data_IF_091239641326
#
_entry.id   IF_091239641326
#
_cell.length_a   1.000
_cell.length_b   1.000
_cell.length_c   1.000
_cell.angle_alpha   90.00
_cell.angle_beta   90.00
_cell.angle_gamma   90.00
#
_symmetry.space_group_name_H-M   'P 1'
#
loop_
_entity.id
_entity.type
_entity.pdbx_description
1 polymer ?
#
# COMPACT_ATOMS: atom_id res chain seq x y z
N UNK A 1 8.68 2.49 -8.92
CA UNK A 1 8.77 3.61 -9.62
C UNK A 1 8.07 4.72 -8.80
N UNK A 2 8.43 6.16 -8.63
CA UNK A 2 7.52 7.22 -7.43
C UNK A 2 7.15 8.01 -8.43
N UNK A 3 5.67 8.27 -8.59
CA UNK A 3 5.21 9.28 -8.99
C UNK A 3 5.29 10.45 -8.02
N UNK A 4 5.89 11.65 -8.68
CA UNK A 4 6.01 13.17 -7.97
C UNK A 4 5.14 14.44 -8.50
N UNK A 5 4.31 15.20 -7.66
CA UNK A 5 4.18 16.84 -8.53
C UNK A 5 5.34 17.46 -8.03
N UNK A 6 5.28 18.72 -9.08
CA UNK A 6 6.43 19.46 -8.66
C UNK A 6 5.98 20.74 -8.92
N UNK A 7 6.28 21.88 -8.30
CA UNK A 7 6.09 23.30 -9.26
C UNK A 7 7.48 23.90 -8.78
N UNK A 8 8.28 24.50 -10.04
CA UNK A 8 9.39 25.25 -9.84
C UNK A 8 9.31 26.68 -9.53
N UNK A 9 7.29 27.47 -9.79
CA UNK A 9 7.60 28.73 -9.59
C UNK A 9 7.67 29.64 -10.52
N UNK A 10 7.91 28.87 -11.97
CA UNK A 10 8.01 29.54 -13.33
C UNK A 10 7.18 30.77 -13.79
N UNK A 11 6.46 31.14 -12.63
CA UNK A 11 5.26 32.48 -13.57
C UNK A 11 4.21 33.03 -12.91
N UNK A 12 2.97 32.22 -13.32
CA UNK A 12 2.04 32.83 -12.49
C UNK A 12 1.83 32.49 -10.85
N UNK A 13 1.37 32.95 -9.60
CA UNK A 13 1.39 32.58 -8.27
C UNK A 13 -0.37 33.38 -8.41
N UNK A 14 -0.64 32.06 -7.13
CA UNK A 14 -0.63 31.13 -6.75
C UNK A 14 0.20 29.83 -8.30
N UNK A 15 1.13 28.92 -7.94
CA UNK A 15 1.00 28.09 -8.91
C UNK A 15 0.75 26.88 -8.37
N UNK A 16 0.46 25.63 -9.13
CA UNK A 16 -0.43 24.26 -8.60
C UNK A 16 -0.09 23.26 -9.18
N UNK A 17 0.54 22.19 -8.37
CA UNK A 17 1.06 20.64 -9.43
C UNK A 17 0.16 19.53 -8.78
N UNK A 18 -1.01 19.12 -9.91
CA UNK A 18 -1.48 18.03 -9.18
C UNK A 18 -1.36 16.74 -9.53
N UNK A 19 -1.37 15.57 -8.44
CA UNK A 19 -1.64 14.31 -8.84
C UNK A 19 -2.84 13.87 -8.17
N UNK A 20 -3.76 12.98 -9.11
CA UNK A 20 -4.64 11.86 -8.93
C UNK A 20 -3.89 10.32 -8.81
N UNK A 21 -4.68 10.25 -7.54
CA UNK A 21 -4.15 8.49 -7.32
C UNK A 21 -5.51 7.83 -7.36
N UNK A 22 -5.98 6.95 -7.75
CA UNK A 22 -7.28 5.94 -7.98
C UNK A 22 -6.87 4.70 -7.71
N UNK A 23 -7.13 4.03 -6.81
CA UNK A 23 -7.20 2.47 -6.50
C UNK A 23 -8.57 2.05 -6.16
N UNK A 24 -8.65 0.63 -7.28
CA UNK A 24 -9.59 -0.37 -6.73
C UNK A 24 -9.59 -1.03 -5.21
N UNK A 25 -10.39 -1.39 -4.46
CA UNK A 25 -10.68 -1.72 -3.35
C UNK A 25 -9.82 -3.85 -3.60
N UNK A 26 -9.37 -4.16 -3.19
CA UNK A 26 -8.93 -5.64 -3.14
C UNK A 26 -10.13 -6.04 -2.62
N UNK A 27 -10.47 -7.56 -2.66
CA UNK A 27 -11.65 -8.46 -1.72
C UNK A 27 -11.20 -8.61 -0.80
N UNK A 28 -11.84 -8.42 0.86
CA UNK A 28 -11.07 -8.62 1.75
C UNK A 28 -10.86 -6.68 2.30
N UNK A 29 -10.34 -6.04 1.76
CA UNK A 29 -9.76 -4.41 2.03
C UNK A 29 -10.69 -4.22 3.36
N UNK A 30 -10.12 -4.10 4.04
CA UNK A 30 -10.55 -3.39 5.58
C UNK A 30 -10.64 -1.98 5.51
N UNK A 31 -11.17 -1.37 6.13
CA UNK A 31 -10.61 0.44 6.54
C UNK A 31 -9.76 0.97 7.16
N UNK A 32 -9.16 0.14 7.87
CA UNK A 32 -7.84 -0.11 8.66
C UNK A 32 -6.48 -0.13 7.31
N UNK A 33 -7.02 -0.46 6.46
CA UNK A 33 -5.71 -0.02 5.25
C UNK A 33 -4.96 1.66 5.42
N UNK A 34 -3.96 1.39 4.67
CA UNK A 34 -2.77 2.93 4.96
C UNK A 34 -2.29 2.99 3.25
N UNK A 35 -3.10 4.53 3.24
CA UNK A 35 -2.51 5.01 2.06
C UNK A 35 -0.95 5.61 1.88
N UNK A 36 0.37 5.33 1.61
CA UNK A 36 1.38 5.48 2.29
C UNK A 36 2.04 6.67 0.99
N UNK A 37 2.71 7.61 1.50
CA UNK A 37 3.68 8.69 0.62
C UNK A 37 4.82 8.83 1.26
N UNK A 38 6.04 9.82 0.36
CA UNK A 38 6.86 9.90 0.92
C UNK A 38 7.13 11.22 0.79
N UNK A 39 8.23 11.99 1.68
CA UNK A 39 8.04 13.51 2.04
C UNK A 39 10.14 13.66 1.20
N UNK A 40 9.93 14.42 0.57
CA UNK A 40 11.78 14.68 0.38
C UNK A 40 12.62 15.25 1.51
N UNK A 41 11.49 15.56 2.33
CA UNK A 41 12.10 16.71 3.59
C UNK A 41 12.65 16.22 4.80
N UNK A 42 11.88 14.86 5.41
CA UNK A 42 12.14 14.28 6.54
C UNK A 42 12.54 12.79 6.72
N UNK A 43 13.08 12.76 8.06
CA UNK A 43 13.39 11.46 8.04
C UNK A 43 12.46 10.69 9.30
N UNK A 44 12.01 10.00 9.08
CA UNK A 44 11.71 8.98 8.19
C UNK A 44 10.78 9.66 7.28
N UNK A 45 11.01 9.80 6.15
CA UNK A 45 10.44 10.30 5.23
C UNK A 45 9.32 9.47 4.33
N UNK A 46 8.88 8.18 4.79
CA UNK A 46 7.63 7.42 4.94
C UNK A 46 6.62 7.92 5.86
N UNK A 47 5.40 7.92 5.83
CA UNK A 47 3.95 8.64 6.24
C UNK A 47 3.19 7.54 5.64
N UNK A 48 2.55 7.16 7.19
CA UNK A 48 1.36 6.29 6.59
C UNK A 48 0.18 6.75 7.09
N UNK A 49 -1.06 6.79 6.27
CA UNK A 49 -2.25 8.07 6.48
C UNK A 49 -3.50 7.10 6.69
N UNK A 50 -4.52 7.11 7.14
CA UNK A 50 -5.29 6.45 7.67
C UNK A 50 -6.48 7.16 6.96
N UNK A 51 -7.60 6.43 6.27
CA UNK A 51 -8.30 6.63 5.63
C UNK A 51 -9.73 6.93 6.05
N UNK A 52 -10.63 8.12 6.09
CA UNK A 52 -11.47 8.71 6.87
C UNK A 52 -13.16 7.50 6.03
N UNK A 53 -13.85 7.12 6.66
CA UNK A 53 -15.05 5.98 6.40
C UNK A 53 -15.69 6.69 5.15
N UNK A 54 -15.56 7.71 4.95
CA UNK A 54 -16.48 8.32 3.94
C UNK A 54 -15.59 8.45 2.48
N UNK A 55 -14.14 8.53 2.79
CA UNK A 55 -13.36 8.50 1.42
C UNK A 55 -13.29 6.86 1.29
N UNK A 56 -13.87 6.21 2.44
CA UNK A 56 -13.01 4.57 2.16
C UNK A 56 -14.58 3.64 1.65
N UNK A 57 -15.59 4.50 1.95
CA UNK A 57 -16.79 3.87 1.05
C UNK A 57 -16.90 4.30 -0.41
N UNK A 58 -16.04 4.81 -0.38
CA UNK A 58 -15.87 4.97 -2.38
C UNK A 58 -15.49 4.00 -3.17
N UNK A 59 -16.03 3.85 -4.36
CA UNK A 59 -14.85 2.70 -5.22
C UNK A 59 -15.04 3.41 -6.85
N UNK A 60 -13.84 3.93 -7.03
CA UNK A 60 -12.59 3.48 -6.88
C UNK A 60 -12.44 4.24 -5.31
N UNK A 61 -11.17 4.14 -4.36
CA UNK A 61 -10.50 5.33 -3.97
C UNK A 61 -9.99 6.42 -4.57
N UNK A 62 -10.19 7.11 -4.39
CA UNK A 62 -9.56 8.67 -4.81
C UNK A 62 -8.67 9.52 -3.88
N UNK A 63 -7.76 9.90 -4.25
CA UNK A 63 -6.44 10.57 -4.00
C UNK A 63 -6.01 11.94 -4.80
N UNK A 64 -5.73 13.08 -3.37
CA UNK A 64 -5.09 13.77 -4.72
C UNK A 64 -4.26 14.47 -4.11
N UNK A 65 -3.31 15.05 -4.52
CA UNK A 65 -1.95 15.45 -3.70
C UNK A 65 -1.67 16.70 -4.61
N UNK A 66 -1.49 18.01 -4.00
CA UNK A 66 -1.58 19.38 -4.74
C UNK A 66 -0.37 19.45 -4.30
N UNK A 67 1.20 20.30 -4.67
CA UNK A 67 1.88 20.96 -4.60
C UNK A 67 1.44 22.41 -5.00
N UNK A 68 1.42 23.35 -3.86
CA UNK A 68 1.21 24.74 -4.39
C UNK A 68 2.22 25.80 -4.07
N UNK A 69 2.50 26.73 -4.74
CA UNK A 69 4.18 27.59 -4.48
C UNK A 69 3.02 29.23 -4.71
N UNK A 70 3.19 29.52 -3.26
CA UNK A 70 2.51 30.77 -2.81
C UNK A 70 3.50 32.16 -2.49
N UNK A 71 3.22 32.98 -3.80
CA UNK A 71 4.13 34.07 -3.19
C UNK A 71 3.96 34.89 -1.75
N UNK A 72 4.58 34.59 -0.98
CA UNK A 72 4.79 35.64 0.12
C UNK A 72 6.02 36.57 0.39
N UNK A 73 5.78 37.83 0.89
CA UNK A 73 6.66 38.98 1.27
C UNK A 73 7.45 38.34 2.48
N UNK A 74 8.51 37.82 2.98
CA UNK A 74 9.39 38.07 2.33
C UNK A 74 10.14 36.80 1.48
N UNK A 75 9.68 35.60 1.65
CA UNK A 75 9.91 34.63 1.40
C UNK A 75 8.74 33.73 0.03
N UNK A 76 9.03 33.52 -0.51
CA UNK A 76 7.80 32.18 -1.21
C UNK A 76 7.71 31.16 -0.32
N UNK A 77 6.66 30.65 -0.23
CA UNK A 77 5.84 29.27 0.44
C UNK A 77 5.66 28.31 -0.25
N UNK A 78 6.34 27.10 0.39
CA UNK A 78 5.61 26.13 -0.48
C UNK A 78 5.20 25.13 0.20
N UNK A 79 3.36 24.65 -0.06
CA UNK A 79 2.58 24.00 0.86
C UNK A 79 2.60 22.92 0.04
N UNK A 80 2.17 21.75 0.87
CA UNK A 80 1.12 20.33 -0.12
C UNK A 80 0.14 20.37 1.16
N UNK A 81 -1.04 19.21 0.31
CA UNK A 81 -2.45 19.04 0.72
C UNK A 81 -2.29 17.89 0.10
N UNK A 82 -1.94 16.45 0.70
CA UNK A 82 -2.70 15.05 0.42
C UNK A 82 -4.61 15.13 1.12
N UNK A 83 -5.42 14.90 -0.04
CA UNK A 83 -7.00 14.41 0.33
C UNK A 83 -7.37 13.43 -0.38
N UNK A 84 -8.80 12.76 -0.08
CA UNK A 84 -9.08 11.85 -0.16
C UNK A 84 -10.91 12.52 -0.80
N UNK A 85 -11.45 11.87 -1.83
CA UNK A 85 -12.72 12.05 -2.36
C UNK A 85 -13.84 11.15 -1.43
N UNK A 86 -14.73 12.25 -0.54
CA UNK A 86 -15.49 11.48 0.33
C UNK A 86 -16.85 11.15 -0.62
N UNK A 87 -17.55 11.39 -1.72
CA UNK A 87 -18.25 11.51 -2.55
C UNK A 87 -18.41 12.56 -3.20
N UNK A 88 -18.52 13.62 -2.68
CA UNK A 88 -18.80 14.99 -2.84
C UNK A 88 -17.71 16.21 -2.86
N UNK A 89 -17.12 15.92 -1.86
CA UNK A 89 -15.91 17.04 -2.29
C UNK A 89 -14.29 15.95 -1.60
N UNK A 90 -13.68 17.26 -1.43
CA UNK A 90 -12.02 16.58 -1.07
C UNK A 90 -11.75 16.83 0.81
N UNK A 91 -11.65 15.63 1.14
CA UNK A 91 -11.70 15.58 2.86
C UNK A 91 -9.79 15.49 3.04
N UNK A 92 -9.08 16.36 3.87
CA UNK A 92 -7.84 16.51 4.30
C UNK A 92 -7.45 15.56 4.58
N UNK A 93 -6.33 14.76 4.63
CA UNK A 93 -5.77 13.93 4.83
C UNK A 93 -4.47 14.56 5.65
N UNK A 94 -3.65 15.37 4.90
CA UNK A 94 -2.23 15.85 5.35
C UNK A 94 -2.19 17.42 5.13
N UNK A 95 -1.97 18.34 5.11
CA UNK A 95 -1.34 19.35 4.75
C UNK A 95 -0.06 19.48 5.78
N UNK A 96 1.45 20.60 4.75
CA UNK A 96 2.30 21.14 5.83
C UNK A 96 2.95 22.26 4.51
N UNK A 97 4.25 22.71 5.11
CA UNK A 97 4.97 23.78 4.68
C UNK A 97 6.44 23.01 4.23
N UNK A 98 6.72 23.62 3.20
CA UNK A 98 8.54 23.44 3.33
C UNK A 98 9.12 22.00 2.70
N UNK A 99 8.18 21.34 1.66
CA UNK A 99 8.27 19.92 1.47
C UNK A 99 8.40 20.62 -0.20
N UNK A 100 9.58 20.01 -0.67
CA UNK A 100 9.58 20.25 -2.18
C UNK A 100 9.16 19.37 -3.15
N UNK A 101 9.16 17.88 -2.60
CA UNK A 101 8.65 16.40 -3.06
C UNK A 101 7.84 15.62 -2.34
N UNK A 102 6.97 15.79 -2.95
CA UNK A 102 6.00 14.20 -2.29
C UNK A 102 5.83 13.40 -3.64
N UNK A 103 5.80 12.20 -2.91
CA UNK A 103 5.89 10.41 -3.72
C UNK A 103 5.01 9.48 -3.05
N UNK A 104 4.19 9.14 -4.16
CA UNK A 104 3.17 8.41 -3.90
C UNK A 104 4.25 7.14 -4.09
N UNK A 105 3.89 6.28 -2.71
CA UNK A 105 4.88 4.65 -2.71
C UNK A 105 4.01 3.77 -2.91
N UNK A 106 2.73 3.75 -1.79
CA UNK A 106 2.03 2.24 -1.94
C UNK A 106 0.55 2.53 -1.20
N UNK A 107 -0.35 1.44 -2.06
CA UNK A 107 -1.50 1.27 -1.57
C UNK A 107 -1.24 0.25 -0.17
N UNK A 108 -1.50 0.21 1.12
CA UNK A 108 -1.06 -1.21 2.18
C UNK A 108 -2.70 -1.48 2.81
N UNK A 109 -2.93 -2.62 2.09
CA UNK A 109 -4.33 -3.29 2.06
C UNK A 109 -4.12 -4.00 3.66
N UNK A 110 -4.98 -3.94 4.76
CA UNK A 110 -5.31 -4.62 5.59
C UNK A 110 -6.43 -5.19 4.92
N UNK A 111 -6.36 -6.72 4.69
CA UNK A 111 -6.95 -7.79 4.09
C UNK A 111 -8.27 -8.66 5.10
N UNK A 112 -9.10 -8.69 5.37
CA UNK A 112 -10.03 -9.49 6.30
C UNK A 112 -10.31 -10.32 5.72
N UNK A 113 -10.15 -11.80 5.59
CA UNK A 113 -11.04 -12.57 5.14
C UNK A 113 -11.54 -13.45 5.67
N UNK A 114 -13.06 -13.46 6.21
CA UNK A 114 -13.74 -14.26 7.04
C UNK A 114 -13.37 -15.62 6.86
N UNK A 115 -12.99 -15.79 5.51
CA UNK A 115 -12.40 -17.30 5.86
C UNK A 115 -11.56 -17.92 4.49
N UNK A 116 -10.26 -18.06 4.36
CA UNK A 116 -9.82 -18.79 2.79
C UNK A 116 -10.49 -19.76 2.38
N UNK A 117 -11.14 -20.28 2.94
CA UNK A 117 -12.17 -21.41 2.44
C UNK A 117 -13.04 -21.42 1.67
N UNK A 118 -13.43 -20.51 1.49
CA UNK A 118 -14.37 -19.90 0.31
C UNK A 118 -13.82 -19.55 -0.99
N UNK A 119 -13.76 -20.87 -1.82
CA UNK A 119 -13.78 -20.86 -3.33
C UNK A 119 -14.99 -19.80 -3.80
N UNK A 120 -14.45 -18.67 -4.36
CA UNK A 120 -14.88 -17.86 -4.92
C UNK A 120 -15.89 -18.66 -6.41
N UNK A 121 -16.87 -19.42 -6.60
CA UNK A 121 -17.37 -19.99 -7.81
C UNK A 121 -17.98 -18.69 -8.66
N UNK A 122 -17.25 -18.04 -9.47
CA UNK A 122 -17.57 -17.27 -10.24
C UNK A 122 -17.82 -17.89 -11.64
N UNK A 123 -18.51 -17.93 -12.34
CA UNK A 123 -19.04 -18.57 -13.52
C UNK A 123 -18.62 -17.56 -14.92
N UNK A 124 -17.57 -17.34 -15.21
CA UNK A 124 -17.71 -17.10 -16.63
C UNK A 124 -17.62 -17.94 -17.71
N UNK A 125 -18.65 -17.92 -18.62
CA UNK A 125 -18.70 -18.98 -19.93
C UNK A 125 -19.01 -20.13 -19.54
N UNK A 126 -19.93 -20.44 -18.61
CA UNK A 126 -20.31 -21.96 -18.28
C UNK A 126 -19.22 -22.91 -17.82
N UNK A 127 -17.94 -22.70 -17.47
CA UNK A 127 -16.83 -23.34 -16.73
C UNK A 127 -16.72 -22.91 -15.21
N UNK A 128 -16.61 -23.58 -14.44
CA UNK A 128 -16.41 -22.89 -13.28
C UNK A 128 -14.77 -22.66 -13.26
N UNK A 129 -14.30 -21.11 -13.02
CA UNK A 129 -13.25 -20.89 -12.53
C UNK A 129 -13.02 -20.96 -11.13
N UNK A 130 -11.92 -22.05 -10.58
CA UNK A 130 -11.79 -21.92 -8.99
C UNK A 130 -10.63 -20.93 -8.58
N UNK A 131 -11.19 -19.97 -8.22
CA UNK A 131 -10.01 -19.23 -7.93
C UNK A 131 -9.46 -19.48 -6.66
N UNK A 132 -8.38 -19.82 -5.98
CA UNK A 132 -7.61 -19.87 -5.11
C UNK A 132 -7.30 -18.92 -4.09
N UNK A 133 -8.00 -18.11 -3.31
CA UNK A 133 -7.72 -17.49 -2.56
C UNK A 133 -5.94 -17.66 -2.54
N UNK A 134 -5.40 -16.77 -2.26
CA UNK A 134 -3.24 -16.93 -1.38
C UNK A 134 -3.98 -17.32 0.10
N UNK A 135 -3.69 -18.55 0.09
CA UNK A 135 -3.66 -18.81 1.84
C UNK A 135 -2.96 -17.47 2.47
N UNK A 136 -3.63 -17.58 3.88
CA UNK A 136 -3.38 -16.59 4.43
C UNK A 136 -2.43 -16.51 5.05
N UNK A 137 -1.41 -15.73 5.60
CA UNK A 137 -0.06 -15.66 5.99
C UNK A 137 -0.13 -16.65 7.33
N UNK A 138 0.77 -18.11 7.21
CA UNK A 138 0.66 -18.81 7.89
C UNK A 138 1.43 -18.22 9.49
N UNK A 139 0.69 -17.93 10.70
CA UNK A 139 0.90 -17.87 11.89
C UNK A 139 1.85 -18.41 12.62
N UNK A 140 3.24 -17.83 12.77
CA UNK A 140 4.43 -18.86 12.90
C UNK A 140 4.59 -18.20 14.59
N UNK A 141 3.85 -18.05 15.82
CA UNK A 141 4.03 -17.42 16.88
C UNK A 141 3.94 -18.63 17.80
N UNK A 142 3.23 -19.59 17.43
CA UNK A 142 3.47 -20.90 18.26
C UNK A 142 4.39 -21.46 17.66
N UNK A 143 5.01 -21.76 16.79
CA UNK A 143 6.33 -22.87 16.59
C UNK A 143 7.36 -22.41 17.26
N UNK A 144 7.16 -24.09 17.83
CA UNK A 144 8.00 -24.62 19.14
C UNK A 144 9.15 -25.29 19.09
N UNK A 145 10.59 -24.88 18.79
CA UNK A 145 11.60 -25.90 18.58
C UNK A 145 11.60 -27.09 19.08
N UNK A 146 11.56 -28.52 18.08
CA UNK A 146 11.14 -29.98 18.62
C UNK A 146 12.60 -30.47 18.87
N UNK A 147 13.30 -30.45 17.61
CA UNK A 147 14.71 -31.06 17.05
C UNK A 147 15.53 -30.72 16.10
N UNK A 148 17.10 -30.97 15.97
CA UNK A 148 17.77 -31.11 14.77
C UNK A 148 17.54 -32.00 14.18
N UNK A 149 17.90 -32.04 12.47
CA UNK A 149 18.52 -33.21 12.26
C UNK A 149 20.08 -32.95 11.02
N UNK A 150 20.79 -33.56 11.53
CA UNK A 150 22.12 -32.95 10.29
C UNK A 150 21.78 -34.36 8.91
N UNK A 151 22.56 -33.29 7.95
CA UNK A 151 22.20 -33.14 6.72
C UNK A 151 23.55 -33.57 6.09
N UNK A 152 24.35 -33.21 6.70
CA UNK A 152 25.82 -33.16 6.57
C UNK A 152 26.55 -34.11 5.91
N UNK A 153 26.14 -35.74 6.25
CA UNK A 153 26.24 -37.01 5.59
C UNK A 153 25.85 -37.21 3.58
N UNK A 154 24.65 -36.56 3.26
CA UNK A 154 24.07 -36.34 2.30
C UNK A 154 24.85 -35.40 1.62
N UNK A 155 24.10 -34.17 1.77
CA UNK A 155 24.71 -33.23 1.42
C UNK A 155 25.67 -32.12 1.96
N UNK A 156 26.28 -31.42 1.12
CA UNK A 156 28.03 -30.61 2.10
C UNK A 156 27.26 -29.12 1.95
N UNK A 157 26.74 -28.65 1.42
CA UNK A 157 26.97 -27.26 1.01
C UNK A 157 24.69 -27.39 0.63
N UNK A 158 23.82 -27.29 1.26
CA UNK A 158 22.92 -27.14 1.25
C UNK A 158 22.65 -25.88 1.13
N UNK A 159 21.96 -25.31 0.00
CA UNK A 159 21.30 -24.02 -0.69
C UNK A 159 20.00 -23.83 -0.79
N UNK A 160 18.76 -24.36 -0.46
CA UNK A 160 17.79 -24.74 0.14
C UNK A 160 17.23 -25.78 0.76
N UNK A 161 15.58 -25.78 0.81
CA UNK A 161 14.97 -26.94 1.61
C UNK A 161 13.88 -26.59 0.84
N UNK A 162 12.75 -28.24 0.72
CA UNK A 162 11.81 -28.12 0.27
C UNK A 162 10.46 -28.58 1.12
N UNK A 163 8.99 -28.47 1.66
CA UNK A 163 8.39 -29.39 1.94
C UNK A 163 7.84 -30.33 0.67
N UNK A 164 7.35 -31.75 0.89
CA UNK A 164 6.76 -32.47 -0.31
C UNK A 164 4.98 -31.54 0.20
N UNK A 165 4.72 -31.63 -0.75
CA UNK A 165 2.53 -30.65 -0.19
C UNK A 165 2.08 -31.75 0.75
N UNK A 166 2.12 -32.94 1.14
CA UNK A 166 1.41 -33.58 2.53
C UNK A 166 2.02 -33.55 3.49
N UNK A 167 3.07 -32.30 3.32
CA UNK A 167 4.05 -32.37 4.99
C UNK A 167 4.99 -33.44 5.31
N UNK A 168 4.88 -34.58 4.55
CA UNK A 168 5.42 -36.06 5.15
C UNK A 168 6.59 -35.99 5.01
N UNK A 169 7.64 -34.91 4.07
CA UNK A 169 8.94 -35.09 3.96
C UNK A 169 9.50 -33.59 3.37
N UNK A 170 10.79 -33.60 3.97
CA UNK A 170 11.32 -32.43 3.90
C UNK A 170 12.57 -32.86 2.71
N UNK A 171 12.94 -32.17 1.76
CA UNK A 171 14.33 -32.17 0.95
C UNK A 171 15.17 -31.06 1.12
N UNK A 172 16.18 -31.01 1.13
CA UNK A 172 17.37 -30.34 0.78
C UNK A 172 18.59 -30.32 -0.43
#
# INVERSE_FOLDING_TARGET
WSTVGHVDGLGAYPDYAYVYFNYTKPVGASSTSLWQVKDSGSYPSKINMSIPSDCWNQDPLRFQYISIYVQSTPAHIKEYRGSCWDGDTWQSLRSGSEGDNIYEEAMWWNISVENPDTAINTTEGGEPFYVIPAPAPWNVTSAVYLREFYVGGKETNPQGFFFKPDGLKMYT
#
